data_IF_572235916433
#
_entry.id   IF_572235916433
#
_cell.length_a   1.000
_cell.length_b   1.000
_cell.length_c   1.000
_cell.angle_alpha   90.00
_cell.angle_beta   90.00
_cell.angle_gamma   90.00
#
_symmetry.space_group_name_H-M   'P 1'
#
loop_
_entity.id
_entity.type
_entity.pdbx_description
1 polymer ?
#
# COMPACT_ATOMS: atom_id res chain seq x y z
N UNK A 1 4.49 -3.05 -29.50
CA UNK A 1 4.23 -2.92 -28.00
C UNK A 1 2.96 -2.12 -27.69
N UNK A 2 1.73 -1.54 -27.88
CA UNK A 2 0.95 -0.49 -27.68
C UNK A 2 -0.09 -0.72 -27.12
N UNK A 3 0.07 -1.34 -25.65
CA UNK A 3 -0.78 -1.75 -24.85
C UNK A 3 -1.83 -0.60 -24.23
N UNK A 4 -1.60 0.66 -24.09
CA UNK A 4 -1.90 2.08 -23.45
C UNK A 4 -2.01 2.71 -24.65
N UNK A 5 -3.13 2.97 -25.66
CA UNK A 5 -3.54 3.76 -26.37
C UNK A 5 -4.15 4.86 -25.56
N UNK A 6 -3.66 5.53 -24.70
CA UNK A 6 -4.59 6.65 -24.31
C UNK A 6 -5.36 7.71 -25.58
N UNK A 7 -7.35 7.66 -25.42
CA UNK A 7 -7.65 8.39 -26.32
C UNK A 7 -7.48 9.73 -26.50
N UNK A 8 -7.01 10.54 -27.43
CA UNK A 8 -6.47 11.48 -27.75
C UNK A 8 -7.62 13.01 -26.82
N UNK A 9 -9.29 12.09 -26.92
CA UNK A 9 -9.63 13.09 -26.30
C UNK A 9 -9.52 13.01 -24.49
N UNK A 10 -9.14 11.92 -24.29
CA UNK A 10 -8.64 11.31 -22.50
C UNK A 10 -7.54 12.52 -22.33
N UNK A 11 -6.23 12.46 -23.13
CA UNK A 11 -4.96 13.19 -22.94
C UNK A 11 -5.52 14.73 -23.11
N UNK A 12 -6.34 15.09 -23.56
CA UNK A 12 -6.60 16.47 -23.66
C UNK A 12 -7.53 16.92 -21.87
N UNK A 13 -9.04 16.21 -22.14
CA UNK A 13 -9.08 16.36 -20.76
C UNK A 13 -8.33 16.58 -19.51
N UNK A 14 -7.34 15.37 -19.31
CA UNK A 14 -6.27 15.42 -18.54
C UNK A 14 -5.61 16.59 -18.19
N UNK A 15 -4.91 17.20 -19.45
CA UNK A 15 -4.51 18.42 -19.40
C UNK A 15 -4.98 19.55 -19.21
N UNK A 16 -6.61 19.78 -19.47
CA UNK A 16 -7.41 20.26 -19.04
C UNK A 16 -7.76 20.32 -17.35
N UNK A 17 -8.01 19.15 -16.85
CA UNK A 17 -8.08 19.16 -15.65
C UNK A 17 -6.54 19.75 -14.70
N UNK A 18 -4.93 19.51 -14.73
CA UNK A 18 -4.03 19.37 -14.55
C UNK A 18 -4.18 21.19 -14.75
N UNK A 19 -5.08 21.67 -15.54
CA UNK A 19 -4.81 23.78 -15.25
C UNK A 19 -5.58 24.05 -14.30
N UNK A 20 -6.76 23.29 -13.82
CA UNK A 20 -7.53 23.59 -12.66
C UNK A 20 -6.13 23.17 -11.56
N UNK A 21 -5.73 24.45 -10.74
CA UNK A 21 -4.84 24.67 -9.71
C UNK A 21 -5.24 24.12 -8.64
N UNK A 22 -6.22 24.13 -8.12
CA UNK A 22 -7.34 23.99 -6.93
C UNK A 22 -7.76 22.41 -7.01
N UNK A 23 -8.10 22.15 -8.14
CA UNK A 23 -8.84 20.83 -8.47
C UNK A 23 -7.78 19.67 -8.64
N UNK A 24 -6.46 20.04 -8.76
CA UNK A 24 -5.08 19.64 -9.38
C UNK A 24 -4.95 19.00 -7.68
N UNK A 25 -4.43 20.27 -6.83
CA UNK A 25 -4.28 19.90 -5.58
C UNK A 25 -5.02 18.62 -4.76
N UNK A 26 -6.45 18.91 -4.96
CA UNK A 26 -7.64 18.44 -4.10
C UNK A 26 -7.57 16.59 -4.34
N UNK A 27 -7.26 16.79 -5.56
CA UNK A 27 -6.94 15.30 -6.18
C UNK A 27 -5.85 14.79 -5.66
N UNK A 28 -4.37 15.53 -5.64
CA UNK A 28 -3.57 14.86 -5.05
C UNK A 28 -3.70 14.56 -3.20
N UNK A 29 -4.32 15.14 -3.00
CA UNK A 29 -4.40 14.95 -1.42
C UNK A 29 -5.39 13.53 -1.19
N UNK A 30 -6.51 13.80 -1.82
CA UNK A 30 -7.38 12.61 -2.04
C UNK A 30 -6.72 11.25 -2.43
N UNK A 31 -5.91 11.51 -3.67
CA UNK A 31 -5.29 10.35 -3.63
C UNK A 31 -3.79 9.54 -2.90
N UNK A 32 -3.64 10.86 -1.88
CA UNK A 32 -2.43 10.39 -1.02
C UNK A 32 -2.82 9.82 0.22
N UNK A 33 -4.05 10.44 0.29
CA UNK A 33 -5.44 9.93 1.72
C UNK A 33 -5.51 8.50 1.50
N UNK A 34 -5.99 8.08 -0.09
CA UNK A 34 -6.51 6.87 -0.84
C UNK A 34 -5.19 6.00 -0.14
N UNK A 35 -4.24 6.72 -0.51
CA UNK A 35 -3.23 5.44 -0.57
C UNK A 35 -2.42 5.48 0.69
N UNK A 36 -2.51 6.08 1.45
CA UNK A 36 -2.17 5.88 3.01
C UNK A 36 -3.04 5.21 3.71
N UNK A 37 -4.77 5.09 3.19
CA UNK A 37 -5.58 4.04 4.01
C UNK A 37 -5.72 3.18 3.53
N UNK A 38 -5.36 2.81 1.82
CA UNK A 38 -5.03 1.29 1.82
C UNK A 38 -3.42 0.75 3.03
N UNK A 39 -2.66 1.85 3.02
CA UNK A 39 -1.51 0.68 3.51
C UNK A 39 -1.81 1.25 5.51
N UNK A 40 -2.77 1.48 5.62
CA UNK A 40 -3.49 2.31 7.20
C UNK A 40 -2.74 1.05 7.78
N UNK A 41 -3.77 -0.27 7.58
CA UNK A 41 -3.16 -1.51 8.77
C UNK A 41 -1.79 -1.84 8.28
N UNK A 42 -1.21 -1.84 7.38
CA UNK A 42 0.26 -1.95 7.82
C UNK A 42 0.86 -1.17 8.70
N UNK A 43 0.64 0.01 8.63
CA UNK A 43 1.26 1.03 9.36
C UNK A 43 0.90 1.16 10.54
N UNK A 44 -0.59 0.71 10.90
CA UNK A 44 -1.35 1.40 12.11
C UNK A 44 -1.00 -0.06 12.96
N UNK A 45 -1.35 -1.08 12.34
CA UNK A 45 -0.96 -2.37 12.66
C UNK A 45 0.43 -2.80 13.56
N UNK A 46 0.30 -2.81 14.88
CA UNK A 46 1.51 -3.43 15.15
C UNK A 46 2.12 -4.59 15.40
N UNK A 47 1.40 -5.40 14.39
CA UNK A 47 1.96 -7.19 13.54
C UNK A 47 3.35 -6.29 13.04
N UNK A 48 4.37 -7.33 13.12
CA UNK A 48 5.53 -7.58 12.64
C UNK A 48 5.57 -7.72 10.85
N UNK A 49 6.27 -6.38 10.33
CA UNK A 49 5.94 -6.51 9.06
C UNK A 49 6.73 -7.77 8.86
N UNK A 50 8.24 -7.76 9.68
CA UNK A 50 9.34 -8.96 8.94
C UNK A 50 9.74 -9.41 10.39
N UNK A 51 10.24 -10.42 9.87
CA UNK A 51 11.06 -11.36 11.11
C UNK A 51 12.24 -11.60 10.43
N UNK A 52 13.20 -11.54 11.09
CA UNK A 52 14.25 -12.34 10.39
C UNK A 52 14.58 -13.57 11.75
N UNK A 53 14.46 -14.72 11.52
CA UNK A 53 14.86 -15.98 12.60
C UNK A 53 15.50 -17.22 11.87
N UNK A 54 16.32 -17.62 12.69
CA UNK A 54 16.81 -18.67 12.26
C UNK A 54 17.54 -19.11 10.50
N UNK A 55 17.82 -17.57 10.19
CA UNK A 55 18.59 -17.82 8.78
C UNK A 55 17.43 -17.51 7.63
N UNK A 56 16.10 -17.60 8.06
CA UNK A 56 14.68 -17.21 7.08
C UNK A 56 14.36 -15.86 7.44
N UNK A 57 13.41 -15.41 6.48
CA UNK A 57 12.59 -14.10 6.38
C UNK A 57 11.02 -14.96 6.53
N UNK A 58 10.67 -14.49 7.75
CA UNK A 58 8.89 -14.86 8.20
C UNK A 58 8.34 -13.14 8.20
N UNK A 59 7.04 -13.28 7.09
CA UNK A 59 6.35 -12.13 7.21
C UNK A 59 5.10 -12.09 8.07
N UNK A 60 4.48 -12.19 9.36
CA UNK A 60 3.50 -12.15 9.97
C UNK A 60 2.58 -11.94 9.98
N UNK A 61 2.47 -10.44 8.84
CA UNK A 61 1.33 -10.36 8.50
C UNK A 61 0.32 -10.36 7.45
N UNK A 62 1.22 -11.19 6.49
CA UNK A 62 0.04 -12.06 5.47
C UNK A 62 -0.02 -13.86 5.56
N UNK A 63 0.69 -14.06 6.46
CA UNK A 63 0.28 -15.47 7.31
C UNK A 63 0.56 -15.71 8.94
N UNK A 64 -0.19 -16.74 9.37
CA UNK A 64 0.04 -16.70 10.67
C UNK A 64 0.90 -18.17 10.70
N UNK A 65 2.11 -17.44 11.70
CA UNK A 65 3.31 -18.29 12.56
C UNK A 65 2.52 -18.47 13.58
N UNK A 66 2.88 -19.55 14.29
CA UNK A 66 2.74 -20.60 15.69
C UNK A 66 4.02 -20.04 16.41
N UNK A 67 3.78 -19.86 17.59
CA UNK A 67 4.62 -19.50 18.50
C UNK A 67 5.91 -20.91 18.58
N UNK A 68 5.50 -21.81 18.37
CA UNK A 68 6.73 -22.79 18.46
C UNK A 68 7.82 -22.33 16.99
N UNK A 69 7.27 -21.91 16.40
CA UNK A 69 8.27 -21.51 15.09
C UNK A 69 9.50 -20.23 15.92
N UNK A 70 9.07 -19.79 16.85
CA UNK A 70 9.82 -18.90 17.18
C UNK A 70 10.41 -19.25 18.28
N UNK A 71 10.26 -20.69 19.35
CA UNK A 71 10.29 -21.35 20.33
C UNK A 71 9.93 -20.63 21.65
N UNK A 72 8.57 -20.10 21.15
CA UNK A 72 7.81 -19.48 22.51
C UNK A 72 6.54 -20.09 22.51
N UNK A 73 6.70 -20.92 24.25
CA UNK A 73 5.65 -21.32 24.95
C UNK A 73 4.30 -20.24 24.72
N UNK A 74 2.96 -20.85 24.29
CA UNK A 74 1.97 -20.39 24.49
C UNK A 74 1.60 -19.97 25.66
N UNK A 75 1.38 -18.64 26.15
CA UNK A 75 0.30 -18.13 27.81
C UNK A 75 -0.76 -19.29 28.06
N UNK A 76 -0.88 -19.47 29.24
CA UNK A 76 -1.79 -20.43 29.89
C UNK A 76 -3.02 -20.05 29.36
#
# INVERSE_FOLDING_TARGET
>A
MQWIKLDPITRRRLQRFRRIKRGYYSFVILVVAIVLAIFAPYLAESRALLVWHDGRLFFPTFEYFDMETFGQEPPP
#
